data_IF_579420228768
#
_entry.id   IF_579420228768
#
_cell.length_a   1.000
_cell.length_b   1.000
_cell.length_c   1.000
_cell.angle_alpha   90.00
_cell.angle_beta   90.00
_cell.angle_gamma   90.00
#
_symmetry.space_group_name_H-M   'P 1'
#
loop_
_entity.id
_entity.type
_entity.pdbx_description
1 polymer ?
#
# COMPACT_ATOMS: atom_id res chain seq x y z
N UNK A 1 3.95 37.65 14.50
CA UNK A 1 2.90 37.11 15.92
C UNK A 1 3.81 36.46 17.05
N UNK A 2 3.32 36.72 18.30
CA UNK A 2 3.80 36.10 18.97
C UNK A 2 4.09 34.67 18.94
N UNK A 3 4.66 34.02 19.71
CA UNK A 3 5.21 32.53 19.93
C UNK A 3 3.90 31.94 20.70
N UNK A 4 3.34 30.78 20.48
CA UNK A 4 2.18 30.04 20.43
C UNK A 4 2.43 28.74 21.65
N UNK A 5 2.85 28.59 22.24
CA UNK A 5 3.14 27.24 22.86
C UNK A 5 2.05 26.16 23.71
N UNK A 6 2.20 24.80 23.48
CA UNK A 6 0.98 24.08 23.54
C UNK A 6 1.32 22.97 24.82
N UNK A 7 0.74 22.96 25.84
CA UNK A 7 1.16 22.59 27.11
C UNK A 7 -0.49 21.37 27.33
N UNK A 8 -0.06 20.19 28.31
CA UNK A 8 -0.90 19.67 28.81
C UNK A 8 -0.23 19.15 30.35
N UNK A 9 -1.40 19.35 31.79
CA UNK A 9 -1.32 18.63 32.46
C UNK A 9 -2.21 17.01 32.48
N UNK A 10 -2.39 16.50 31.63
CA UNK A 10 -3.37 15.80 31.51
C UNK A 10 -3.42 14.57 30.34
N UNK A 11 -3.06 13.68 31.03
CA UNK A 11 -2.77 12.26 30.06
C UNK A 11 -4.20 11.54 29.29
N UNK A 12 -4.60 11.66 28.24
CA UNK A 12 -5.76 11.31 27.53
C UNK A 12 -5.80 9.69 26.96
N UNK A 13 -7.21 9.72 27.37
CA UNK A 13 -7.35 7.96 27.54
C UNK A 13 -8.09 7.92 26.21
N UNK A 14 -8.64 6.52 25.66
CA UNK A 14 -9.12 6.05 24.53
C UNK A 14 -10.51 6.76 24.93
N UNK A 15 -11.04 7.03 26.23
CA UNK A 15 -12.70 7.44 26.34
C UNK A 15 -12.57 9.04 26.39
N UNK A 16 -11.79 9.62 26.62
CA UNK A 16 -11.61 11.17 26.33
C UNK A 16 -11.57 11.21 24.29
N UNK A 17 -10.61 10.33 23.69
CA UNK A 17 -10.94 10.57 22.63
C UNK A 17 -12.22 10.62 21.94
N UNK A 18 -13.18 9.54 22.54
CA UNK A 18 -13.86 9.14 22.04
C UNK A 18 -14.99 10.16 22.14
N UNK A 19 -14.92 10.73 23.47
CA UNK A 19 -16.04 11.60 24.16
C UNK A 19 -15.90 13.19 22.79
N UNK A 20 -14.38 13.00 22.37
CA UNK A 20 -14.11 14.69 21.90
C UNK A 20 -14.91 13.77 20.50
N UNK A 21 -14.79 12.09 19.74
CA UNK A 21 -15.03 12.25 18.65
C UNK A 21 -16.57 12.02 18.55
N UNK A 22 -17.63 11.76 19.39
CA UNK A 22 -19.14 11.46 19.52
C UNK A 22 -19.88 12.84 20.06
N UNK A 23 -19.09 13.62 20.76
CA UNK A 23 -19.86 14.61 21.42
C UNK A 23 -19.14 15.44 21.39
N UNK A 24 -18.17 15.88 20.78
CA UNK A 24 -17.72 17.17 20.97
C UNK A 24 -17.42 17.61 19.42
N UNK A 25 -17.46 16.71 18.86
CA UNK A 25 -17.45 16.59 16.91
C UNK A 25 -18.01 17.23 16.70
N UNK A 26 -19.68 17.26 16.68
CA UNK A 26 -20.79 17.97 16.29
C UNK A 26 -20.31 19.45 16.34
N UNK A 27 -20.24 20.03 17.28
CA UNK A 27 -19.96 20.98 17.52
C UNK A 27 -18.83 21.96 17.01
N UNK A 28 -17.60 21.14 17.53
CA UNK A 28 -16.37 21.86 16.59
C UNK A 28 -16.34 21.75 15.68
N UNK A 29 -16.75 20.45 14.70
CA UNK A 29 -16.44 20.37 12.98
C UNK A 29 -14.81 19.72 12.85
N UNK A 30 -14.70 19.49 11.55
CA UNK A 30 -13.12 18.65 10.96
C UNK A 30 -12.32 19.94 12.14
N UNK A 31 -12.20 21.05 11.62
CA UNK A 31 -11.38 21.96 11.83
C UNK A 31 -11.06 22.01 13.40
N UNK A 32 -12.26 22.22 14.40
CA UNK A 32 -11.79 21.88 15.59
C UNK A 32 -11.40 21.14 15.72
N UNK A 33 -11.46 19.57 15.16
CA UNK A 33 -11.15 18.39 16.05
C UNK A 33 -9.62 17.97 15.49
N UNK A 34 -9.43 19.06 14.43
CA UNK A 34 -8.32 18.91 13.67
C UNK A 34 -6.72 19.33 14.77
N UNK A 35 -7.36 20.57 15.09
CA UNK A 35 -6.82 21.24 15.81
C UNK A 35 -6.30 20.89 16.78
N UNK A 36 -7.61 20.49 17.93
CA UNK A 36 -7.40 19.50 18.90
C UNK A 36 -6.36 18.58 19.00
N UNK A 37 -6.73 18.06 17.99
CA UNK A 37 -5.71 16.35 17.13
C UNK A 37 -4.29 17.06 17.52
N UNK A 38 -4.00 18.12 16.80
CA UNK A 38 -2.61 18.43 16.26
C UNK A 38 -1.79 19.14 17.38
N UNK A 39 -2.90 20.07 18.19
CA UNK A 39 -2.58 19.84 19.56
C UNK A 39 -1.58 18.90 20.70
N UNK A 40 -2.87 17.74 20.62
CA UNK A 40 -2.26 16.58 21.45
C UNK A 40 -1.09 16.23 20.90
N UNK A 41 -0.94 16.36 19.42
CA UNK A 41 0.51 15.61 19.26
C UNK A 41 1.24 16.63 19.68
N UNK A 42 1.73 17.78 19.31
CA UNK A 42 2.71 18.96 19.93
C UNK A 42 2.67 19.56 21.29
N UNK A 43 1.87 19.12 22.20
CA UNK A 43 1.27 19.21 23.60
C UNK A 43 3.27 18.72 24.10
N UNK A 44 3.39 19.71 25.17
CA UNK A 44 4.70 19.56 25.79
C UNK A 44 5.85 19.68 24.83
N UNK A 45 5.72 20.08 23.70
CA UNK A 45 7.02 20.31 23.32
C UNK A 45 7.14 21.83 23.21
N UNK A 46 8.74 22.11 22.99
CA UNK A 46 9.53 23.05 23.13
C UNK A 46 9.17 23.87 22.01
N UNK A 47 8.62 23.99 21.00
CA UNK A 47 8.48 24.17 19.97
C UNK A 47 6.80 24.73 20.14
N UNK A 48 6.74 26.11 19.21
CA UNK A 48 5.61 27.24 19.32
C UNK A 48 4.99 26.65 17.87
N UNK A 49 3.92 26.99 17.71
CA UNK A 49 2.82 26.44 17.13
C UNK A 49 3.41 26.79 15.31
N UNK A 50 3.29 26.07 14.45
CA UNK A 50 3.83 26.67 13.54
C UNK A 50 2.69 26.62 12.40
N UNK A 51 2.25 28.14 12.37
CA UNK A 51 0.97 28.18 11.24
C UNK A 51 1.31 28.20 10.10
N UNK A 52 2.44 28.39 9.23
CA UNK A 52 2.69 28.11 8.06
C UNK A 52 2.48 26.73 7.38
N UNK A 53 2.94 25.42 8.26
CA UNK A 53 2.35 24.32 8.41
C UNK A 53 0.96 24.08 8.57
N UNK A 54 0.39 24.55 9.68
CA UNK A 54 -0.94 24.21 9.59
C UNK A 54 -2.40 25.19 8.71
N UNK A 55 -1.89 26.06 7.65
CA UNK A 55 -2.14 26.32 6.89
C UNK A 55 -2.11 25.60 5.10
N UNK A 56 -0.84 25.04 5.19
CA UNK A 56 -0.07 24.50 4.15
C UNK A 56 -0.39 23.46 4.01
N UNK A 57 -0.86 22.20 5.32
CA UNK A 57 -1.05 21.37 5.36
C UNK A 57 -2.85 21.06 5.69
N UNK A 58 -2.96 21.85 6.62
CA UNK A 58 -4.67 21.46 7.33
C UNK A 58 -5.26 22.42 6.44
N UNK A 59 -4.89 23.62 6.30
CA UNK A 59 -5.73 24.79 5.64
C UNK A 59 -6.49 25.61 6.45
N UNK A 60 -5.51 25.38 7.84
CA UNK A 60 -6.31 25.99 8.94
C UNK A 60 -5.46 27.29 8.48
N UNK A 61 -5.87 28.35 8.22
CA UNK A 61 -5.12 29.69 8.11
C UNK A 61 -5.59 30.22 9.42
N UNK A 62 -4.68 31.76 9.21
CA UNK A 62 -5.01 32.63 10.86
C UNK A 62 -6.47 32.65 11.04
N UNK A 63 -6.81 33.11 10.21
CA UNK A 63 -8.48 33.75 10.84
C UNK A 63 -9.26 32.42 11.28
N UNK A 64 -8.92 31.31 10.32
CA UNK A 64 -9.99 30.41 11.00
C UNK A 64 -9.30 29.72 12.40
N UNK A 65 -7.71 29.45 12.62
CA UNK A 65 -7.45 29.14 13.67
C UNK A 65 -8.11 30.00 15.03
N UNK A 66 -7.70 31.10 14.89
CA UNK A 66 -8.79 32.23 15.99
C UNK A 66 -10.15 31.54 16.47
N UNK A 67 -10.80 31.50 15.03
CA UNK A 67 -12.45 31.46 15.58
C UNK A 67 -12.23 30.05 16.11
N UNK A 68 -11.29 28.95 15.53
CA UNK A 68 -11.43 27.70 16.11
C UNK A 68 -11.03 27.70 17.50
N UNK A 69 -9.84 28.07 17.79
CA UNK A 69 -9.31 28.68 19.45
C UNK A 69 -10.55 28.87 20.47
N UNK A 70 -11.41 30.05 19.44
CA UNK A 70 -12.39 30.40 20.57
C UNK A 70 -13.57 29.53 20.83
N UNK A 71 -13.99 28.80 19.69
CA UNK A 71 -14.88 27.98 20.17
C UNK A 71 -14.31 26.74 21.11
N UNK A 72 -13.27 25.99 21.08
CA UNK A 72 -12.45 25.23 21.63
C UNK A 72 -12.18 25.77 23.07
N UNK A 73 -12.26 27.24 23.35
CA UNK A 73 -11.84 27.89 24.99
C UNK A 73 -13.24 28.05 24.92
N UNK A 74 -14.18 28.34 24.77
CA UNK A 74 -15.78 28.36 25.10
C UNK A 74 -16.57 26.57 25.86
N UNK A 75 -15.85 25.81 24.79
CA UNK A 75 -16.42 24.13 25.26
C UNK A 75 -15.45 23.86 26.68
N UNK A 76 -14.34 25.13 26.68
CA UNK A 76 -13.01 24.56 28.19
C UNK A 76 -12.57 23.22 27.90
N UNK A 77 -12.11 22.94 26.48
CA UNK A 77 -11.42 21.95 25.99
C UNK A 77 -9.52 22.63 25.83
N UNK A 78 -9.59 24.24 25.68
CA UNK A 78 -8.49 24.44 26.23
C UNK A 78 -8.67 25.77 26.38
N UNK A 79 -7.80 26.41 27.53
CA UNK A 79 -7.33 28.14 27.99
C UNK A 79 -6.05 28.47 26.79
N UNK A 80 -6.17 29.99 27.09
CA UNK A 80 -4.77 30.54 26.45
C UNK A 80 -4.82 31.37 27.58
N UNK A 81 -3.20 31.48 27.69
CA UNK A 81 -2.46 32.23 28.53
C UNK A 81 -1.64 33.42 27.10
N UNK A 82 -1.33 34.56 28.47
CA UNK A 82 -0.55 35.64 27.14
C UNK A 82 0.46 35.68 28.41
N UNK A 83 1.51 35.98 28.13
CA UNK A 83 2.95 36.24 28.91
C UNK A 83 3.30 37.09 28.64
N UNK A 84 2.80 38.91 29.15
CA UNK A 84 3.52 39.95 29.04
C UNK A 84 4.68 40.56 28.91
N UNK A 85 5.70 39.67 29.83
CA UNK A 85 7.41 39.95 29.82
C UNK A 85 7.78 39.29 28.62
N UNK A 86 7.36 37.83 28.49
CA UNK A 86 7.66 36.89 27.34
C UNK A 86 7.03 37.51 25.59
N UNK A 87 6.34 38.25 26.21
CA UNK A 87 5.44 38.53 24.39
C UNK A 87 4.96 36.64 23.87
N UNK A 88 4.59 36.23 24.73
CA UNK A 88 4.46 34.69 24.31
C UNK A 88 2.68 34.13 25.25
N UNK A 89 1.99 33.44 24.02
CA UNK A 89 0.88 32.61 24.42
C UNK A 89 0.78 31.25 24.62
N UNK A 90 0.57 30.81 25.66
CA UNK A 90 0.47 29.32 26.33
C UNK A 90 -0.90 28.93 26.18
N UNK A 91 -0.85 28.00 25.38
CA UNK A 91 -2.58 27.05 24.97
C UNK A 91 -2.34 26.02 26.11
N UNK A 92 -3.08 25.62 26.88
CA UNK A 92 -3.05 24.67 28.10
C UNK A 92 -4.61 23.76 27.73
N UNK A 93 -4.27 22.24 26.70
CA UNK A 93 -5.27 21.63 26.68
C UNK A 93 -5.63 20.87 28.25
N UNK A 94 -7.27 20.79 28.47
CA UNK A 94 -7.91 20.23 28.73
C UNK A 94 -8.18 18.87 28.56
N UNK A 95 -8.94 18.01 29.48
CA UNK A 95 -9.73 16.69 28.78
C UNK A 95 -11.04 16.99 28.57
N UNK A 96 -11.53 16.68 27.92
CA UNK A 96 -13.46 16.45 27.51
C UNK A 96 -14.13 16.22 28.72
N UNK A 97 -15.21 16.56 29.52
CA UNK A 97 -16.04 15.83 29.93
C UNK A 97 -16.42 14.01 29.39
N UNK A 98 -16.52 13.97 30.38
CA UNK A 98 -16.84 12.42 30.20
C UNK A 98 -18.74 12.21 29.98
N UNK A 99 -19.10 11.13 29.59
CA UNK A 99 -20.68 11.26 29.07
C UNK A 99 -21.39 11.29 29.79
N UNK A 100 -21.44 11.31 31.18
CA UNK A 100 -22.29 11.50 32.23
C UNK A 100 -22.31 12.76 32.21
N UNK A 101 -20.99 13.38 32.73
CA UNK A 101 -20.69 15.29 33.11
C UNK A 101 -21.48 15.64 31.77
N UNK A 102 -21.17 15.40 30.38
CA UNK A 102 -21.85 15.97 29.11
C UNK A 102 -23.58 15.68 29.30
N UNK A 103 -23.96 14.90 29.48
CA UNK A 103 -25.56 14.46 29.80
C UNK A 103 -26.30 15.40 30.89
N UNK A 104 -25.15 15.55 32.47
CA UNK A 104 -25.71 16.56 32.99
C UNK A 104 -25.62 18.37 32.85
N UNK A 105 -24.64 18.40 31.70
CA UNK A 105 -24.14 19.56 31.39
C UNK A 105 -25.39 20.62 30.88
N UNK A 106 -25.88 21.36 31.47
CA UNK A 106 -27.32 21.94 30.82
C UNK A 106 -27.30 23.11 28.99
N UNK A 107 -26.03 23.51 28.77
CA UNK A 107 -25.22 24.00 27.99
C UNK A 107 -25.34 22.99 26.82
N UNK A 108 -24.12 21.91 26.78
CA UNK A 108 -23.47 21.25 26.03
C UNK A 108 -24.62 20.02 25.80
N UNK A 109 -25.55 19.80 26.46
CA UNK A 109 -26.43 18.77 25.57
C UNK A 109 -27.51 18.97 25.09
N UNK A 110 -28.28 19.96 24.94
CA UNK A 110 -28.93 21.20 24.15
C UNK A 110 -27.75 20.72 22.38
N UNK A 111 -26.54 21.70 22.58
CA UNK A 111 -26.17 22.11 21.72
C UNK A 111 -25.71 21.15 20.79
N UNK A 112 -25.61 19.58 21.80
CA UNK A 112 -25.23 18.82 21.24
C UNK A 112 -26.53 18.16 20.14
N UNK A 113 -27.41 17.74 20.64
CA UNK A 113 -28.72 17.57 20.49
C UNK A 113 -29.16 18.38 19.39
N UNK A 114 -29.30 19.49 19.21
CA UNK A 114 -29.21 19.85 17.98
C UNK A 114 -28.25 19.77 16.72
N UNK A 115 -27.28 19.12 16.88
CA UNK A 115 -26.58 18.83 15.71
C UNK A 115 -27.01 17.70 15.39
N UNK A 116 -27.10 16.75 16.21
CA UNK A 116 -27.55 15.22 15.90
C UNK A 116 -28.70 14.65 16.04
N UNK A 117 -29.49 15.03 16.75
CA UNK A 117 -31.27 15.12 17.14
C UNK A 117 -30.65 14.48 18.41
N UNK A 118 -32.02 14.78 19.32
CA UNK A 118 -32.36 13.87 20.52
C UNK A 118 -32.45 12.06 20.76
N UNK A 119 -32.97 11.61 19.26
CA UNK A 119 -33.05 10.00 19.28
C UNK A 119 -31.22 9.21 19.01
N UNK A 120 -30.44 10.31 18.38
CA UNK A 120 -29.54 9.69 17.90
C UNK A 120 -28.42 10.00 19.51
N UNK A 121 -28.85 11.70 20.33
CA UNK A 121 -27.81 11.62 21.72
C UNK A 121 -28.14 10.58 22.49
N UNK A 122 -29.21 9.79 22.62
CA UNK A 122 -29.93 9.39 23.75
C UNK A 122 -29.35 7.70 23.44
N UNK A 123 -29.12 7.61 22.29
CA UNK A 123 -28.68 6.28 21.70
C UNK A 123 -27.08 6.19 21.62
N UNK A 124 -26.42 7.20 21.60
CA UNK A 124 -24.82 7.41 21.73
C UNK A 124 -24.80 7.90 23.63
N UNK A 125 -25.28 7.99 24.25
CA UNK A 125 -25.30 7.95 25.67
C UNK A 125 -25.72 6.74 26.19
N UNK A 126 -26.52 5.94 25.70
CA UNK A 126 -26.45 4.51 26.04
C UNK A 126 -25.60 3.59 25.65
N UNK A 127 -25.14 3.94 24.16
CA UNK A 127 -23.87 2.91 23.81
C UNK A 127 -22.82 3.40 25.11
N UNK A 128 -22.51 4.43 25.18
CA UNK A 128 -21.17 4.50 26.23
C UNK A 128 -21.38 4.44 27.88
N UNK A 129 -23.17 4.22 27.99
CA UNK A 129 -22.94 3.72 29.36
C UNK A 129 -23.43 2.45 29.89
N UNK A 130 -23.89 1.51 28.34
CA UNK A 130 -24.23 0.11 28.36
C UNK A 130 -22.59 -0.69 28.06
N UNK A 131 -21.31 -0.10 27.32
CA UNK A 131 -20.25 -0.50 26.98
C UNK A 131 -18.48 -0.20 27.82
N UNK A 132 -18.52 -0.56 28.73
CA UNK A 132 -17.22 -0.37 29.05
C UNK A 132 -17.51 -2.27 29.72
N UNK A 133 -18.27 -2.92 29.44
CA UNK A 133 -18.21 -4.65 29.57
C UNK A 133 -17.16 -4.35 28.27
N UNK A 134 -15.59 -5.21 29.14
CA UNK A 134 -14.67 -5.29 27.99
C UNK A 134 -14.91 -5.82 27.02
N UNK A 135 -14.19 -5.20 26.08
CA UNK A 135 -14.29 -6.16 24.58
C UNK A 135 -13.41 -6.96 25.24
N UNK A 136 -13.73 -8.37 25.52
CA UNK A 136 -13.20 -9.22 25.29
C UNK A 136 -12.30 -9.14 23.84
N UNK A 137 -11.02 -9.50 23.84
CA UNK A 137 -10.08 -9.33 22.55
C UNK A 137 -10.67 -11.03 22.06
N UNK A 138 -11.92 -11.06 21.11
CA UNK A 138 -12.13 -12.07 20.57
C UNK A 138 -11.99 -11.09 19.39
N UNK A 139 -10.62 -12.35 19.00
CA UNK A 139 -10.30 -12.05 17.75
C UNK A 139 -11.60 -12.28 16.67
N UNK A 140 -12.15 -11.31 16.00
CA UNK A 140 -13.29 -11.37 14.91
C UNK A 140 -12.56 -12.64 13.82
N UNK A 141 -13.52 -13.50 13.79
CA UNK A 141 -12.95 -14.50 13.08
C UNK A 141 -13.15 -13.84 11.59
N UNK A 142 -11.99 -13.97 10.94
CA UNK A 142 -11.50 -13.77 9.44
C UNK A 142 -12.52 -14.28 8.30
N UNK A 143 -12.65 -15.99 8.83
CA UNK A 143 -12.47 -17.13 7.73
C UNK A 143 -13.26 -16.76 6.31
N UNK A 144 -14.92 -16.07 6.88
CA UNK A 144 -15.75 -15.91 6.36
C UNK A 144 -15.60 -14.26 5.42
N UNK A 145 -14.98 -13.97 5.59
CA UNK A 145 -14.26 -12.62 4.85
C UNK A 145 -13.86 -12.63 3.17
N UNK A 146 -14.41 -11.73 2.64
CA UNK A 146 -13.70 -11.58 1.12
C UNK A 146 -12.98 -10.40 1.28
N UNK A 147 -11.67 -10.23 0.73
CA UNK A 147 -10.88 -8.59 0.77
C UNK A 147 -11.82 -7.80 -0.42
N UNK A 148 -12.49 -6.62 -0.09
CA UNK A 148 -12.91 -5.70 -0.83
C UNK A 148 -12.03 -3.96 -0.80
N UNK A 149 -10.80 -4.67 -0.74
CA UNK A 149 -10.01 -3.20 -0.55
C UNK A 149 -9.80 -2.72 -1.94
N UNK A 150 -10.03 -1.82 -2.41
CA UNK A 150 -9.48 -0.95 -3.99
C UNK A 150 -7.90 -1.08 -3.82
N UNK A 151 -7.32 -0.94 -4.87
CA UNK A 151 -6.05 -0.59 -5.17
C UNK A 151 -5.51 1.06 -5.03
N UNK A 152 -4.28 1.14 -5.00
CA UNK A 152 -3.91 2.98 -5.03
C UNK A 152 -4.70 3.16 -6.08
N UNK A 153 -3.83 3.05 -7.70
CA UNK A 153 -4.19 3.31 -8.84
C UNK A 153 -5.78 3.46 -9.15
N UNK A 154 -6.65 2.70 -8.79
CA UNK A 154 -7.72 2.69 -8.92
C UNK A 154 -8.68 3.49 -8.31
N UNK A 155 -8.23 4.43 -7.37
CA UNK A 155 -9.08 5.50 -6.61
C UNK A 155 -8.26 6.65 -7.07
N UNK A 156 -6.95 6.54 -6.97
CA UNK A 156 -6.04 7.68 -7.12
C UNK A 156 -5.17 8.25 -8.65
N UNK A 157 -5.72 7.19 -9.54
CA UNK A 157 -5.69 7.41 -11.36
C UNK A 157 -4.14 7.46 -11.32
N UNK A 158 -3.57 6.41 -11.70
CA UNK A 158 -2.00 6.49 -12.28
C UNK A 158 -1.93 6.95 -13.83
N UNK A 159 -1.53 8.68 -14.11
CA UNK A 159 -1.36 8.94 -15.25
C UNK A 159 -0.44 8.89 -15.99
N UNK A 160 -1.08 7.66 -16.93
CA UNK A 160 -0.03 6.32 -17.76
C UNK A 160 0.13 7.64 -18.83
N UNK A 161 0.35 8.78 -19.29
CA UNK A 161 1.00 9.73 -20.15
C UNK A 161 2.57 9.56 -20.31
N UNK A 162 3.28 9.63 -19.03
CA UNK A 162 4.91 9.39 -18.47
C UNK A 162 5.22 7.71 -19.33
N UNK A 163 4.64 6.99 -19.52
CA UNK A 163 5.02 5.72 -19.83
C UNK A 163 4.97 5.68 -21.29
N UNK A 164 3.99 6.23 -22.24
CA UNK A 164 3.70 6.95 -23.20
C UNK A 164 5.53 6.96 -24.29
N UNK A 165 5.74 7.91 -23.49
CA UNK A 165 6.99 8.71 -24.09
C UNK A 165 8.05 8.10 -23.70
N UNK A 166 8.15 7.18 -23.26
CA UNK A 166 9.56 5.61 -23.10
C UNK A 166 8.74 4.54 -24.35
N UNK A 167 7.87 4.56 -24.12
CA UNK A 167 7.55 3.64 -25.49
C UNK A 167 7.81 3.85 -26.93
N UNK A 168 7.88 5.30 -27.08
CA UNK A 168 8.40 5.60 -28.54
C UNK A 168 9.80 5.74 -28.97
N UNK A 169 10.76 5.66 -28.02
CA UNK A 169 11.99 5.53 -28.14
C UNK A 169 12.81 4.34 -28.32
N UNK A 170 11.93 2.60 -28.68
CA UNK A 170 12.63 1.69 -28.71
C UNK A 170 11.91 0.51 -29.61
N UNK A 171 11.28 1.63 -31.00
CA UNK A 171 10.08 0.71 -31.62
C UNK A 171 10.69 0.32 -32.71
N UNK A 172 12.18 0.83 -32.82
CA UNK A 172 13.09 0.70 -34.10
C UNK A 172 14.50 0.01 -34.13
N UNK A 173 14.72 -0.64 -32.61
CA UNK A 173 16.16 -1.40 -32.36
C UNK A 173 16.07 -2.45 -32.22
N UNK A 174 17.22 -3.42 -32.85
CA UNK A 174 17.47 -5.07 -32.70
C UNK A 174 17.40 -5.47 -31.11
N UNK A 175 16.91 -6.44 -30.86
CA UNK A 175 16.33 -6.65 -29.84
C UNK A 175 18.06 -7.25 -28.79
N UNK A 176 18.64 -7.39 -29.87
CA UNK A 176 20.26 -8.25 -29.17
C UNK A 176 20.97 -6.94 -28.85
N UNK A 177 20.88 -5.67 -29.94
CA UNK A 177 21.44 -3.98 -29.38
C UNK A 177 20.69 -3.33 -28.56
N UNK A 178 19.42 -3.51 -28.48
CA UNK A 178 18.42 -3.37 -26.94
C UNK A 178 19.31 -3.82 -25.71
N UNK A 179 19.62 -5.47 -25.79
CA UNK A 179 20.17 -5.77 -24.59
C UNK A 179 21.22 -5.11 -24.10
N UNK A 180 22.22 -4.59 -25.06
CA UNK A 180 23.84 -4.10 -24.77
C UNK A 180 23.46 -2.74 -24.31
N UNK A 181 22.38 -2.06 -24.92
CA UNK A 181 22.32 -0.53 -24.92
C UNK A 181 21.41 -0.14 -23.33
N UNK A 182 20.18 -0.48 -23.41
CA UNK A 182 19.23 -0.52 -22.36
C UNK A 182 19.80 -0.76 -20.94
N UNK A 183 19.32 -0.25 -19.51
CA UNK A 183 19.12 -0.46 -18.46
C UNK A 183 18.44 -1.69 -18.39
N UNK A 184 18.13 -2.65 -16.96
CA UNK A 184 17.94 -3.64 -16.84
C UNK A 184 16.31 -3.34 -16.65
N UNK A 185 15.65 -1.87 -16.71
CA UNK A 185 14.56 -1.20 -16.33
C UNK A 185 14.21 -1.05 -17.59
N UNK A 186 14.10 -0.30 -18.55
CA UNK A 186 14.17 -0.05 -19.76
C UNK A 186 14.09 -1.07 -20.72
N UNK A 187 15.06 -2.05 -20.26
CA UNK A 187 15.01 -3.16 -21.11
C UNK A 187 13.89 -4.13 -20.91
N UNK A 188 13.23 -4.58 -19.34
CA UNK A 188 12.46 -4.93 -19.03
C UNK A 188 11.36 -4.34 -19.82
N UNK A 189 10.92 -3.24 -19.96
CA UNK A 189 9.64 -2.81 -20.67
C UNK A 189 9.33 -2.82 -21.58
N UNK A 190 10.61 -2.79 -22.72
CA UNK A 190 10.48 -3.36 -24.10
C UNK A 190 9.88 -4.51 -24.19
N UNK A 191 10.77 -5.36 -23.46
CA UNK A 191 10.49 -6.78 -23.94
C UNK A 191 8.81 -6.98 -23.38
N UNK A 192 8.33 -6.81 -22.19
CA UNK A 192 7.16 -7.10 -21.59
C UNK A 192 6.37 -6.06 -22.09
N UNK A 193 6.15 -4.80 -22.25
CA UNK A 193 5.41 -3.70 -22.32
C UNK A 193 4.80 -3.05 -20.65
N UNK A 194 5.68 -3.89 -20.18
CA UNK A 194 5.08 -3.49 -18.81
C UNK A 194 6.15 -2.90 -17.35
N UNK A 195 6.39 -1.50 -16.74
CA UNK A 195 6.90 -1.13 -15.95
C UNK A 195 7.25 -2.32 -14.56
N UNK A 196 8.95 -2.83 -14.56
CA UNK A 196 9.25 -3.73 -13.33
C UNK A 196 8.05 -2.87 -12.18
N UNK A 197 8.03 -4.46 -11.41
CA UNK A 197 7.82 -4.48 -10.11
C UNK A 197 9.22 -3.89 -8.97
N UNK A 198 8.64 -3.31 -8.47
CA UNK A 198 9.55 -2.59 -7.46
C UNK A 198 10.85 -3.51 -6.47
N UNK A 199 10.05 -4.33 -6.15
CA UNK A 199 10.52 -5.43 -5.35
C UNK A 199 11.55 -6.56 -6.42
N UNK A 200 11.44 -6.37 -7.61
CA UNK A 200 12.38 -6.95 -8.64
C UNK A 200 13.48 -6.21 -9.01
N UNK A 201 13.00 -4.56 -9.18
CA UNK A 201 14.18 -3.63 -9.47
C UNK A 201 14.90 -3.57 -8.36
N UNK A 202 14.12 -3.52 -7.17
CA UNK A 202 15.08 -2.87 -5.91
C UNK A 202 16.31 -4.28 -5.81
N UNK A 203 15.65 -5.43 -6.20
CA UNK A 203 16.54 -6.91 -6.15
C UNK A 203 17.70 -6.20 -7.08
N UNK A 204 17.64 -6.43 -8.41
CA UNK A 204 18.47 -6.33 -9.60
C UNK A 204 19.34 -5.43 -9.87
N UNK A 205 19.02 -4.01 -9.01
CA UNK A 205 19.71 -3.35 -8.13
C UNK A 205 21.14 -3.67 -7.19
N UNK A 206 20.96 -4.66 -6.57
CA UNK A 206 21.66 -4.76 -5.29
C UNK A 206 22.28 -5.47 -6.28
N UNK A 207 22.45 -6.47 -7.20
CA UNK A 207 23.49 -7.60 -8.41
C UNK A 207 23.93 -6.56 -9.14
N UNK A 208 23.44 -5.47 -9.36
CA UNK A 208 24.24 -4.41 -10.35
C UNK A 208 25.64 -3.76 -9.23
N UNK A 209 24.99 -3.71 -7.74
CA UNK A 209 25.77 -2.11 -6.87
C UNK A 209 26.82 -3.56 -6.05
N UNK A 210 26.24 -4.10 -5.57
CA UNK A 210 26.50 -5.38 -5.00
C UNK A 210 27.70 -6.48 -5.50
N UNK A 211 26.98 -7.21 -6.44
CA UNK A 211 27.58 -7.91 -7.13
C UNK A 211 28.40 -8.23 -8.71
N UNK A 212 28.51 -6.42 -8.86
CA UNK A 212 28.93 -6.16 -10.02
C UNK A 212 28.57 -6.45 -11.56
N UNK A 213 27.28 -7.22 -11.74
CA UNK A 213 26.52 -7.58 -12.62
C UNK A 213 26.34 -6.90 -13.58
N UNK A 214 26.82 -6.37 -15.18
CA UNK A 214 26.46 -5.46 -15.69
C UNK A 214 25.28 -5.86 -16.67
N UNK A 215 24.54 -4.27 -16.89
CA UNK A 215 23.21 -4.59 -17.13
C UNK A 215 22.92 -5.78 -18.63
N UNK A 216 23.58 -5.56 -19.17
CA UNK A 216 23.60 -6.88 -20.38
C UNK A 216 23.40 -8.32 -19.40
N UNK A 217 24.37 -8.33 -18.75
CA UNK A 217 24.17 -9.75 -18.27
C UNK A 217 22.40 -10.16 -17.78
N UNK A 218 22.27 -8.99 -16.87
CA UNK A 218 20.78 -9.12 -16.56
C UNK A 218 20.00 -8.99 -17.64
N UNK A 219 20.48 -8.20 -18.51
CA UNK A 219 19.16 -8.60 -19.58
C UNK A 219 19.20 -9.37 -20.15
N UNK A 220 20.53 -10.54 -20.41
CA UNK A 220 20.02 -11.51 -20.86
C UNK A 220 19.19 -12.84 -20.10
N UNK A 221 19.51 -12.65 -18.52
CA UNK A 221 18.77 -13.57 -17.97
C UNK A 221 17.56 -12.93 -17.71
N UNK A 222 16.77 -11.61 -18.04
CA UNK A 222 15.68 -11.26 -18.08
C UNK A 222 14.64 -12.21 -19.48
N UNK A 223 15.67 -11.70 -20.58
CA UNK A 223 15.45 -12.39 -21.92
C UNK A 223 14.64 -13.98 -21.73
N UNK A 224 15.95 -14.34 -21.17
CA UNK A 224 16.33 -16.53 -20.82
C UNK A 224 14.30 -16.68 -20.15
N UNK A 225 14.41 -15.80 -18.52
CA UNK A 225 13.30 -15.76 -18.12
C UNK A 225 12.21 -15.76 -18.75
N UNK A 226 11.86 -14.80 -19.55
CA UNK A 226 10.91 -14.35 -20.40
C UNK A 226 10.19 -15.42 -21.58
N UNK A 227 12.03 -16.09 -22.36
CA UNK A 227 11.68 -16.95 -22.99
C UNK A 227 11.23 -18.39 -22.56
N UNK A 228 11.40 -18.78 -21.75
CA UNK A 228 11.27 -20.24 -20.71
C UNK A 228 9.43 -20.16 -20.29
N UNK A 229 9.18 -18.88 -19.25
CA UNK A 229 8.12 -18.80 -18.68
C UNK A 229 6.66 -18.10 -19.32
N UNK A 230 7.18 -17.33 -20.62
CA UNK A 230 6.66 -16.24 -21.07
C UNK A 230 6.00 -15.27 -19.76
N UNK A 231 6.82 -15.07 -18.91
CA UNK A 231 6.37 -14.08 -17.76
C UNK A 231 8.31 -13.73 -16.79
N UNK A 232 8.18 -12.88 -16.31
CA UNK A 232 9.20 -12.53 -15.60
C UNK A 232 9.01 -12.90 -14.41
N UNK A 233 9.66 -14.14 -13.54
CA UNK A 233 9.06 -14.20 -11.65
C UNK A 233 10.62 -13.92 -11.13
N UNK A 234 10.36 -13.39 -10.21
CA UNK A 234 12.01 -13.04 -9.48
C UNK A 234 12.14 -14.06 -8.56
N UNK A 235 11.73 -15.03 -8.22
CA UNK A 235 12.11 -16.53 -7.86
C UNK A 235 12.85 -16.80 -8.71
N UNK A 236 13.02 -17.36 -9.86
CA UNK A 236 13.63 -17.19 -11.02
C UNK A 236 14.64 -16.68 -11.43
N UNK A 237 14.34 -15.51 -11.72
CA UNK A 237 15.58 -14.45 -11.84
C UNK A 237 16.55 -14.63 -10.48
N UNK A 238 16.49 -14.85 -9.85
CA UNK A 238 16.91 -14.97 -8.43
C UNK A 238 17.90 -16.02 -8.41
N UNK A 239 17.33 -17.09 -8.64
CA UNK A 239 18.13 -18.58 -8.83
C UNK A 239 19.47 -18.54 -9.81
N UNK A 240 18.64 -18.12 -11.14
CA UNK A 240 19.67 -17.68 -12.29
C UNK A 240 21.11 -17.24 -11.39
N UNK A 241 20.42 -15.59 -11.47
CA UNK A 241 21.57 -14.90 -10.84
C UNK A 241 22.71 -15.45 -9.57
N UNK A 242 21.90 -15.90 -8.46
CA UNK A 242 23.00 -16.54 -7.82
C UNK A 242 23.83 -17.41 -8.16
N UNK A 243 23.27 -18.45 -8.89
CA UNK A 243 24.20 -19.58 -9.76
C UNK A 243 25.08 -19.05 -10.73
N UNK A 244 25.15 -18.16 -11.53
CA UNK A 244 25.78 -17.63 -12.15
C UNK A 244 27.14 -16.39 -11.26
N UNK A 245 26.30 -16.45 -10.19
CA UNK A 245 27.46 -15.43 -9.49
C UNK A 245 28.44 -16.69 -8.77
N UNK A 246 27.92 -17.09 -8.21
CA UNK A 246 28.46 -18.87 -7.37
C UNK A 246 29.53 -19.11 -8.72
N UNK A 247 29.47 -19.71 -9.98
CA UNK A 247 30.53 -19.99 -11.54
C UNK A 247 30.99 -18.77 -11.80
N UNK A 248 31.30 -17.30 -10.96
CA UNK A 248 31.16 -16.19 -11.33
C UNK A 248 31.97 -16.06 -12.97
N UNK A 249 30.49 -16.21 -13.66
CA UNK A 249 30.14 -15.57 -14.75
C UNK A 249 29.11 -14.13 -14.62
N UNK A 250 29.75 -13.21 -14.74
CA UNK A 250 29.15 -12.22 -14.42
C UNK A 250 29.35 -10.93 -15.27
N UNK A 251 30.18 -11.22 -16.61
CA UNK A 251 30.33 -10.22 -17.80
C UNK A 251 29.19 -10.52 -18.70
N UNK A 252 28.04 -10.00 -19.54
CA UNK A 252 27.59 -10.30 -20.65
C UNK A 252 26.93 -11.00 -21.81
N UNK A 253 28.52 -11.32 -21.69
CA UNK A 253 28.86 -12.07 -23.26
C UNK A 253 29.22 -13.27 -22.66
N UNK A 254 29.70 -13.80 -21.11
CA UNK A 254 29.85 -15.37 -20.33
C UNK A 254 28.51 -15.69 -20.27
N UNK A 255 27.37 -14.46 -19.36
CA UNK A 255 26.19 -15.33 -18.98
C UNK A 255 25.10 -15.77 -20.49
N UNK A 256 25.61 -14.62 -21.33
CA UNK A 256 24.48 -14.89 -22.98
C UNK A 256 24.75 -16.21 -23.34
N UNK A 257 26.23 -16.67 -23.32
CA UNK A 257 26.58 -17.95 -23.91
C UNK A 257 26.22 -19.23 -22.73
N UNK A 258 26.53 -19.44 -21.88
CA UNK A 258 26.10 -19.76 -20.80
C UNK A 258 24.63 -20.48 -20.98
N UNK A 259 23.60 -18.92 -20.75
CA UNK A 259 22.07 -19.67 -20.80
C UNK A 259 21.45 -19.81 -22.53
N UNK A 260 22.48 -19.54 -23.48
CA UNK A 260 22.05 -20.11 -24.71
C UNK A 260 22.07 -22.20 -24.15
N UNK A 261 23.32 -22.32 -23.94
CA UNK A 261 23.04 -23.15 -24.06
C UNK A 261 22.72 -23.98 -23.05
N UNK A 262 22.50 -23.64 -21.82
CA UNK A 262 21.33 -24.00 -20.87
C UNK A 262 20.02 -24.23 -21.73
N UNK A 263 19.62 -23.05 -22.55
CA UNK A 263 17.95 -23.05 -23.17
C UNK A 263 18.08 -23.91 -24.04
N UNK A 264 19.15 -24.82 -24.99
CA UNK A 264 19.10 -25.47 -26.17
C UNK A 264 19.57 -27.00 -25.53
N UNK A 265 19.72 -26.97 -24.75
CA UNK A 265 19.86 -28.35 -23.30
C UNK A 265 18.42 -28.95 -23.00
N UNK A 266 17.95 -27.82 -22.46
CA UNK A 266 16.11 -28.00 -21.99
C UNK A 266 15.29 -28.25 -23.24
N UNK A 267 15.73 -27.55 -24.22
CA UNK A 267 14.70 -27.78 -25.63
C UNK A 267 14.47 -29.24 -26.13
N UNK A 268 16.49 -29.15 -26.61
CA UNK A 268 16.64 -30.96 -27.03
C UNK A 268 15.97 -32.19 -25.80
N UNK A 269 16.07 -31.93 -24.61
CA UNK A 269 14.94 -32.88 -23.62
C UNK A 269 13.75 -32.24 -23.49
N UNK A 270 13.52 -31.49 -23.84
CA UNK A 270 11.51 -31.40 -23.46
C UNK A 270 11.34 -32.64 -25.13
N UNK A 271 12.00 -32.10 -26.32
CA UNK A 271 12.14 -32.74 -27.48
C UNK A 271 12.15 -34.32 -27.29
N UNK A 272 13.18 -34.73 -26.57
CA UNK A 272 13.22 -36.40 -26.44
C UNK A 272 11.83 -36.24 -25.70
N UNK A 273 11.42 -36.13 -24.17
CA UNK A 273 10.51 -36.58 -23.90
C UNK A 273 9.10 -36.53 -24.50
N UNK A 274 8.73 -35.90 -25.29
CA UNK A 274 7.80 -35.79 -26.64
C UNK A 274 7.89 -37.09 -27.44
N UNK A 275 9.11 -37.37 -27.93
CA UNK A 275 9.21 -38.57 -29.04
C UNK A 275 9.66 -39.72 -28.26
N UNK A 276 9.34 -39.46 -26.74
CA UNK A 276 9.53 -40.63 -25.79
C UNK A 276 7.88 -41.19 -25.39
N UNK A 277 7.07 -40.32 -25.10
CA UNK A 277 5.30 -40.59 -25.45
C UNK A 277 4.82 -40.84 -26.78
N UNK A 278 5.19 -40.72 -27.86
CA UNK A 278 4.57 -40.93 -29.50
C UNK A 278 5.20 -42.49 -29.28
N UNK A 279 6.53 -43.02 -29.18
CA UNK A 279 6.72 -44.37 -28.95
C UNK A 279 5.69 -45.63 -28.42
N UNK A 280 5.02 -44.55 -27.32
CA UNK A 280 4.22 -45.69 -26.58
C UNK A 280 2.95 -45.92 -26.52
N UNK A 281 2.67 -45.29 -27.55
CA UNK A 281 1.16 -45.38 -28.47
C UNK A 281 1.27 -46.50 -29.71
N UNK A 282 2.46 -47.06 -30.18
CA UNK A 282 2.14 -47.35 -31.35
C UNK A 282 2.14 -49.28 -30.79
N UNK A 283 2.57 -49.53 -29.49
CA UNK A 283 2.84 -50.83 -28.94
C UNK A 283 1.63 -51.90 -28.08
N UNK A 284 0.02 -50.96 -28.06
CA UNK A 284 -0.84 -51.48 -27.53
C UNK A 284 -2.16 -51.17 -28.76
N UNK A 285 -1.96 -52.44 -29.62
CA UNK A 285 -3.26 -53.00 -30.10
C UNK A 285 -3.09 -54.11 -30.66
N UNK A 286 -3.92 -55.05 -29.53
CA UNK A 286 -4.64 -56.66 -29.78
C UNK A 286 -5.49 -56.49 -28.95
N UNK A 287 -7.00 -56.00 -29.24
CA UNK A 287 -8.14 -56.96 -29.02
C UNK A 287 -8.95 -57.06 -27.37
N UNK A 288 -9.78 -57.50 -26.85
CA UNK A 288 -10.82 -56.36 -27.17
C UNK A 288 -12.06 -56.14 -26.08
N UNK A 289 -12.85 -55.13 -25.85
CA UNK A 289 -14.48 -54.98 -25.30
C UNK A 289 -14.70 -55.67 -24.47
N UNK A 290 -15.11 -54.83 -22.93
CA UNK A 290 -16.55 -55.31 -22.33
C UNK A 290 -17.00 -53.78 -22.13
N UNK A 291 -17.90 -52.53 -22.32
CA UNK A 291 -18.85 -52.02 -22.11
C UNK A 291 -19.33 -52.15 -20.37
N UNK A 292 -19.48 -50.63 -19.92
CA UNK A 292 -20.41 -49.73 -19.86
C UNK A 292 -20.39 -48.53 -19.57
N UNK A 293 -21.60 -47.60 -20.34
CA UNK A 293 -21.88 -46.11 -20.88
C UNK A 293 -22.47 -45.44 -19.30
N UNK A 294 -22.64 -44.34 -19.47
CA UNK A 294 -22.57 -43.06 -20.25
C UNK A 294 -22.66 -41.88 -18.89
N UNK A 295 -21.70 -40.95 -18.95
CA UNK A 295 -22.08 -39.28 -18.44
C UNK A 295 -21.79 -38.38 -19.31
N UNK A 296 -22.69 -37.63 -19.91
CA UNK A 296 -22.96 -36.48 -20.85
C UNK A 296 -22.20 -34.95 -19.88
N UNK A 297 -22.18 -34.49 -20.91
CA UNK A 297 -20.67 -33.11 -22.08
C UNK A 297 -20.53 -32.18 -20.96
N UNK A 298 -19.09 -31.99 -20.14
CA UNK A 298 -18.98 -30.56 -19.90
C UNK A 298 -19.02 -29.84 -21.33
N UNK A 299 -19.46 -28.74 -21.48
CA UNK A 299 -19.32 -27.82 -22.41
C UNK A 299 -17.98 -26.99 -22.48
N UNK A 300 -17.29 -26.96 -23.60
CA UNK A 300 -16.37 -25.86 -23.68
C UNK A 300 -16.30 -24.50 -23.34
N UNK A 301 -15.72 -23.95 -23.06
CA UNK A 301 -15.45 -22.13 -23.02
C UNK A 301 -14.15 -21.94 -24.24
N UNK A 302 -14.18 -21.43 -25.02
CA UNK A 302 -13.49 -20.35 -25.56
C UNK A 302 -12.35 -19.37 -24.53
N UNK A 303 -11.43 -19.50 -25.21
CA UNK A 303 -10.38 -18.54 -24.66
C UNK A 303 -10.30 -17.70 -25.22
N UNK A 304 -10.69 -16.35 -25.22
CA UNK A 304 -10.46 -14.74 -25.93
C UNK A 304 -9.42 -13.85 -24.91
N UNK A 305 -8.08 -13.28 -25.12
CA UNK A 305 -7.23 -12.77 -24.38
C UNK A 305 -7.57 -11.70 -23.65
N UNK A 306 -8.01 -10.79 -23.16
CA UNK A 306 -8.52 -10.13 -22.43
C UNK A 306 -7.10 -9.60 -20.98
N UNK A 307 -6.06 -8.84 -21.76
CA UNK A 307 -5.15 -8.21 -20.73
C UNK A 307 -5.53 -7.19 -20.34
N UNK A 308 -5.56 -7.34 -19.18
CA UNK A 308 -5.64 -6.25 -18.05
C UNK A 308 -4.64 -5.84 -16.79
N UNK A 309 -4.24 -4.63 -17.22
CA UNK A 309 -3.28 -4.05 -16.32
C UNK A 309 -3.08 -4.41 -14.62
N UNK A 310 -2.24 -4.93 -13.82
CA UNK A 310 -1.93 -4.97 -12.89
C UNK A 310 -0.65 -4.68 -12.37
N UNK A 311 -0.37 -3.39 -11.90
CA UNK A 311 0.91 -3.24 -10.79
C UNK A 311 0.79 -3.18 -9.41
N UNK A 312 0.66 -4.28 -8.57
CA UNK A 312 0.02 -4.44 -7.58
C UNK A 312 1.65 -3.50 -6.58
N UNK A 313 1.63 -2.44 -5.24
CA UNK A 313 2.73 -1.72 -5.17
C UNK A 313 2.20 -2.08 -3.22
N UNK A 314 1.84 -3.30 -2.95
CA UNK A 314 2.32 -3.54 -1.87
C UNK A 314 3.46 -4.96 -2.02
N UNK A 315 4.57 -4.50 -0.46
CA UNK A 315 5.14 -5.06 -0.11
C UNK A 315 4.67 -6.59 1.12
N UNK A 316 4.39 -7.69 0.17
CA UNK A 316 3.55 -8.66 1.69
C UNK A 316 5.21 -8.86 2.15
N UNK A 317 5.18 -8.34 3.83
CA UNK A 317 6.30 -8.88 5.26
C UNK A 317 5.55 -10.30 5.05
N UNK A 318 4.98 -10.99 4.84
CA UNK A 318 4.59 -12.32 5.40
C UNK A 318 5.62 -12.89 4.31
N UNK A 319 6.85 -13.36 3.87
CA UNK A 319 7.94 -14.24 3.16
C UNK A 319 8.82 -13.85 3.85
N UNK A 320 9.25 -13.74 4.71
CA UNK A 320 10.64 -13.96 5.85
C UNK A 320 10.55 -15.50 6.88
N UNK A 321 10.93 -16.36 5.85
CA UNK A 321 11.22 -17.44 7.06
C UNK A 321 12.30 -17.94 5.84
#
# INVERSE_FOLDING_TARGET
>A
MHSCYVISNSDFDQNDLNNLLYFYFPVVKFQGYLLFQYFLTIKNANEPINFDFLDKIYSINLDNFNKTREILECLNLIQTFYDSQKEKYLIEIKKPLNSEQIDKNPYLKPLITEKITDKRYLSLISKFKNNFEQFDTRQIETDNFHNLSKKFYEIFGYNNQNISTIFNCVKNTDNNEAKKELNFEKYHLFLTGYSMKPRLRNSLLKYVEERSFSNWAINNVIEYCFKVGNQVKFNYIKKILDSLWDDQIISGEDVGLELEEIFRTKIKNKNKSESAKTKKIINIESIPKKISKPKSPKKSKVETPEMINAISWFIDENEIN
#
